data_IF_054345178242
#
_entry.id   IF_054345178242
#
_cell.length_a   1.000
_cell.length_b   1.000
_cell.length_c   1.000
_cell.angle_alpha   90.00
_cell.angle_beta   90.00
_cell.angle_gamma   90.00
#
_symmetry.space_group_name_H-M   'P 1'
#
loop_
_entity.id
_entity.type
_entity.pdbx_description
1 polymer ?
#
# COMPACT_ATOMS: atom_id res chain seq x y z
N UNK A 1 2.70 28.41 -32.82
CA UNK A 1 3.90 28.91 -31.49
C UNK A 1 3.46 28.60 -30.17
N UNK A 2 1.88 28.68 -29.68
CA UNK A 2 1.05 28.57 -28.55
C UNK A 2 0.69 27.79 -27.52
N UNK A 3 1.15 26.60 -28.32
CA UNK A 3 0.69 25.00 -27.72
C UNK A 3 1.61 24.22 -26.90
N UNK A 4 2.86 25.13 -26.92
CA UNK A 4 3.98 24.21 -26.08
C UNK A 4 4.66 25.02 -24.42
N UNK A 5 3.76 25.93 -24.34
CA UNK A 5 4.00 26.95 -23.16
C UNK A 5 3.09 26.61 -21.97
N UNK A 6 1.84 26.04 -22.47
CA UNK A 6 1.12 25.99 -21.62
C UNK A 6 1.03 24.23 -20.82
N UNK A 7 1.86 23.45 -21.47
CA UNK A 7 1.91 22.13 -20.81
C UNK A 7 3.05 21.90 -19.80
N UNK A 8 4.46 23.00 -20.07
CA UNK A 8 5.35 23.00 -19.25
C UNK A 8 4.94 23.86 -17.80
N UNK A 9 3.99 24.75 -17.90
CA UNK A 9 3.24 24.66 -16.46
C UNK A 9 2.67 24.38 -15.47
N UNK A 10 1.63 23.12 -16.64
CA UNK A 10 0.62 22.90 -15.89
C UNK A 10 1.91 21.27 -14.81
N UNK A 11 2.67 20.87 -15.62
CA UNK A 11 3.57 20.01 -15.15
C UNK A 11 4.56 20.48 -13.98
N UNK A 12 5.00 22.01 -13.99
CA UNK A 12 5.95 22.47 -12.66
C UNK A 12 4.38 22.65 -11.32
N UNK A 13 3.92 23.09 -11.81
CA UNK A 13 2.31 23.46 -10.23
C UNK A 13 2.17 21.79 -10.16
N UNK A 14 2.19 20.70 -10.48
CA UNK A 14 2.06 19.78 -10.32
C UNK A 14 2.92 18.94 -9.56
N UNK A 15 4.14 19.37 -10.27
CA UNK A 15 5.28 18.77 -9.14
C UNK A 15 5.41 19.66 -7.79
N UNK A 16 5.71 21.09 -7.78
CA UNK A 16 5.49 21.94 -6.68
C UNK A 16 4.14 21.26 -5.83
N UNK A 17 3.47 21.03 -6.08
CA UNK A 17 1.96 21.26 -5.21
C UNK A 17 2.74 19.43 -4.45
N UNK A 18 3.22 18.15 -5.23
CA UNK A 18 3.81 17.32 -4.71
C UNK A 18 4.89 17.21 -3.70
N UNK A 19 5.89 17.85 -4.00
CA UNK A 19 6.82 18.55 -3.29
C UNK A 19 6.20 19.35 -1.93
N UNK A 20 5.41 20.01 -1.87
CA UNK A 20 4.82 20.78 -0.70
C UNK A 20 4.11 19.61 0.13
N UNK A 21 3.18 18.68 -0.28
CA UNK A 21 2.64 17.38 0.04
C UNK A 21 3.33 16.71 0.56
N UNK A 22 5.05 16.34 0.64
CA UNK A 22 5.65 15.66 0.85
C UNK A 22 6.53 16.23 1.82
N UNK A 23 7.06 18.02 1.71
CA UNK A 23 7.70 18.17 2.67
C UNK A 23 7.34 18.19 4.18
N UNK A 24 6.16 18.07 4.47
CA UNK A 24 5.58 17.88 5.68
C UNK A 24 5.58 16.28 6.28
N UNK A 25 6.32 15.55 5.32
CA UNK A 25 5.92 14.49 5.46
C UNK A 25 7.76 13.76 5.87
N UNK A 26 7.76 14.23 7.05
CA UNK A 26 9.25 13.67 8.13
C UNK A 26 10.60 14.03 7.51
N UNK A 27 10.62 14.95 7.01
CA UNK A 27 12.38 15.63 6.77
C UNK A 27 12.89 16.60 8.11
N UNK A 28 13.79 16.41 8.76
CA UNK A 28 14.79 17.32 9.48
C UNK A 28 15.06 18.67 8.79
N UNK A 29 14.99 19.36 9.36
CA UNK A 29 15.55 20.68 8.45
C UNK A 29 17.25 21.14 8.50
N UNK A 30 17.88 20.35 7.85
CA UNK A 30 19.33 20.57 8.07
C UNK A 30 19.87 20.81 6.82
N UNK A 31 19.64 20.53 5.36
CA UNK A 31 20.65 20.43 4.60
C UNK A 31 19.78 21.27 3.45
N UNK A 32 19.48 22.67 3.41
CA UNK A 32 19.38 23.23 2.20
C UNK A 32 20.01 24.17 1.40
N UNK A 33 20.82 23.81 0.91
CA UNK A 33 21.71 24.64 -0.15
C UNK A 33 20.77 25.97 -0.91
N UNK A 34 21.00 27.40 -0.38
CA UNK A 34 20.38 28.10 -1.50
C UNK A 34 21.43 28.73 -2.79
N UNK A 35 20.22 28.25 -3.15
CA UNK A 35 21.22 28.18 -5.08
C UNK A 35 20.02 29.12 -5.69
N UNK A 36 20.03 30.33 -6.10
CA UNK A 36 19.67 31.20 -7.15
C UNK A 36 19.98 31.28 -8.52
N UNK A 37 18.60 30.56 -9.61
CA UNK A 37 18.69 31.16 -10.56
C UNK A 37 17.73 29.91 -11.11
N UNK A 38 16.77 30.21 -11.91
CA UNK A 38 15.75 29.58 -12.82
C UNK A 38 16.17 28.05 -13.21
N UNK A 39 17.25 28.07 -13.70
CA UNK A 39 18.55 26.67 -14.27
C UNK A 39 18.62 25.97 -12.72
N UNK A 40 18.46 26.47 -11.93
CA UNK A 40 18.84 25.45 -10.85
C UNK A 40 17.54 24.77 -10.39
N UNK A 41 16.44 25.30 -10.63
CA UNK A 41 15.25 24.39 -10.12
C UNK A 41 15.12 22.89 -10.93
N UNK A 42 15.26 22.88 -12.28
CA UNK A 42 15.28 21.50 -12.98
C UNK A 42 15.67 20.54 -12.61
N UNK A 43 17.56 21.05 -12.13
CA UNK A 43 18.54 20.55 -11.78
C UNK A 43 18.42 19.53 -10.31
N UNK A 44 17.54 20.66 -9.42
CA UNK A 44 17.60 20.10 -7.85
C UNK A 44 15.94 19.25 -7.94
N UNK A 45 15.41 19.62 -9.39
CA UNK A 45 13.89 18.60 -9.21
C UNK A 45 14.44 17.06 -9.24
N UNK A 46 15.24 17.16 -10.44
CA UNK A 46 15.97 16.01 -11.58
C UNK A 46 16.98 15.38 -9.98
N UNK A 47 17.87 15.81 -9.48
CA UNK A 47 18.48 14.87 -8.00
C UNK A 47 18.06 14.50 -7.15
N UNK A 48 16.27 15.45 -6.63
CA UNK A 48 15.46 14.99 -5.99
C UNK A 48 14.88 14.13 -6.47
N UNK A 49 14.71 13.77 -7.38
CA UNK A 49 14.08 12.45 -8.00
C UNK A 49 15.02 11.27 -8.75
N UNK A 50 16.03 11.49 -8.77
CA UNK A 50 16.67 10.61 -8.37
C UNK A 50 17.22 10.28 -7.48
N UNK A 51 17.24 10.79 -6.16
CA UNK A 51 17.48 10.29 -4.86
C UNK A 51 16.38 9.66 -4.18
N UNK A 52 14.87 9.92 -4.91
CA UNK A 52 13.92 9.51 -4.80
C UNK A 52 13.94 7.88 -4.88
N UNK A 53 14.19 7.84 -6.62
CA UNK A 53 14.53 6.68 -6.96
C UNK A 53 15.59 5.50 -6.12
N UNK A 54 16.41 5.99 -5.82
CA UNK A 54 17.82 5.22 -5.09
C UNK A 54 17.41 4.87 -3.85
N UNK A 55 16.33 5.77 -3.08
CA UNK A 55 15.72 5.58 -1.79
C UNK A 55 14.22 4.26 -2.03
N UNK A 56 13.57 4.35 -3.13
CA UNK A 56 12.71 3.50 -3.37
C UNK A 56 13.53 1.79 -3.39
N UNK A 57 14.71 1.86 -4.61
CA UNK A 57 15.03 0.63 -5.12
C UNK A 57 15.78 0.28 -3.47
N UNK A 58 16.45 1.09 -2.64
CA UNK A 58 16.86 0.81 -1.38
C UNK A 58 15.92 0.08 -0.04
N UNK A 59 14.52 0.35 -0.52
CA UNK A 59 13.86 -0.22 0.99
C UNK A 59 13.29 -1.46 0.22
N UNK A 60 12.84 -1.53 -1.60
CA UNK A 60 12.88 -2.48 -1.59
C UNK A 60 13.94 -3.76 -2.16
N UNK A 61 14.77 -3.25 -2.01
CA UNK A 61 16.35 -4.08 -1.21
C UNK A 61 16.10 -4.85 0.13
N UNK A 62 15.75 -3.91 0.78
CA UNK A 62 15.95 -4.30 2.31
C UNK A 62 14.81 -5.06 2.82
N UNK A 63 13.15 -4.96 1.90
CA UNK A 63 12.36 -5.86 2.48
C UNK A 63 12.67 -7.17 1.85
N UNK A 64 13.21 -7.06 0.40
CA UNK A 64 13.77 -8.61 0.32
C UNK A 64 15.03 -9.18 0.65
N UNK A 65 15.92 -8.21 0.84
CA UNK A 65 17.42 -9.20 2.31
C UNK A 65 16.27 -9.28 3.48
N UNK A 66 15.45 -9.15 3.84
CA UNK A 66 14.65 -8.96 5.23
C UNK A 66 13.92 -10.42 4.84
N UNK A 67 13.03 -10.95 3.65
CA UNK A 67 13.10 -11.87 3.43
C UNK A 67 13.92 -12.70 3.40
N UNK A 68 14.49 -13.11 2.15
CA UNK A 68 15.51 -13.82 1.94
C UNK A 68 16.61 -14.30 2.94
N UNK A 69 16.81 -13.61 4.27
CA UNK A 69 17.33 -13.72 5.74
C UNK A 69 16.92 -14.30 6.75
N UNK A 70 15.45 -13.96 6.81
CA UNK A 70 15.28 -14.10 8.04
C UNK A 70 13.87 -14.74 7.81
N UNK A 71 12.91 -15.01 6.38
CA UNK A 71 11.79 -15.30 6.10
C UNK A 71 12.44 -17.16 5.93
N UNK A 72 10.69 -17.55 5.94
CA UNK A 72 11.04 -18.87 6.11
C UNK A 72 10.41 -19.42 4.94
N UNK A 73 10.70 -20.03 3.57
CA UNK A 73 10.00 -20.77 2.80
C UNK A 73 9.54 -22.05 3.29
N UNK A 74 8.40 -22.98 3.33
CA UNK A 74 7.83 -24.18 3.25
C UNK A 74 7.33 -25.20 2.47
N UNK A 75 6.81 -25.58 2.41
CA UNK A 75 6.31 -26.53 0.90
C UNK A 75 4.50 -26.31 1.29
N UNK A 76 4.35 -26.34 -0.24
CA UNK A 76 2.83 -25.47 -0.32
C UNK A 76 2.85 -24.69 -0.49
N UNK A 77 3.97 -23.36 -1.03
CA UNK A 77 3.88 -22.15 -1.39
C UNK A 77 3.88 -21.33 0.00
N UNK A 78 4.22 -21.58 0.80
CA UNK A 78 3.90 -20.59 2.17
C UNK A 78 5.15 -20.23 2.79
N UNK A 79 5.01 -18.66 2.84
CA UNK A 79 5.94 -17.95 3.34
C UNK A 79 5.73 -17.20 4.63
N UNK A 80 6.82 -17.62 5.39
CA UNK A 80 6.74 -17.67 6.77
C UNK A 80 7.64 -15.49 7.14
N UNK A 81 6.84 -14.70 7.52
CA UNK A 81 7.53 -13.74 8.23
C UNK A 81 7.42 -13.30 9.33
N UNK A 82 6.87 -14.15 10.33
CA UNK A 82 6.64 -13.45 11.59
C UNK A 82 7.32 -12.89 12.44
N UNK A 83 8.86 -13.08 12.10
CA UNK A 83 9.41 -12.46 12.75
C UNK A 83 10.09 -10.83 12.55
N UNK A 84 8.62 -10.81 11.84
CA UNK A 84 9.31 -9.04 11.54
C UNK A 84 8.04 -8.30 10.52
N UNK A 85 7.13 -8.80 10.47
CA UNK A 85 5.95 -8.60 10.18
C UNK A 85 4.88 -8.77 10.53
N UNK A 86 4.23 -9.87 10.80
CA UNK A 86 2.65 -10.24 10.71
C UNK A 86 2.94 -11.08 12.33
N UNK A 87 3.68 -11.24 13.16
CA UNK A 87 3.78 -11.31 14.72
C UNK A 87 4.75 -10.90 14.98
N UNK A 88 5.86 -10.50 15.55
CA UNK A 88 6.84 -9.70 16.09
C UNK A 88 6.92 -9.09 14.68
N UNK A 89 6.80 -7.06 14.86
CA UNK A 89 6.93 -6.25 13.90
C UNK A 89 7.82 -5.36 14.49
N UNK A 90 8.98 -5.10 12.78
CA UNK A 90 9.84 -4.48 12.82
C UNK A 90 9.33 -2.83 12.63
N UNK A 91 8.97 -1.95 13.35
CA UNK A 91 8.35 -0.91 13.20
C UNK A 91 9.03 -0.14 12.30
N UNK A 92 10.49 0.13 12.00
CA UNK A 92 11.49 1.09 11.17
C UNK A 92 10.91 0.27 9.55
N UNK A 93 11.32 -0.77 9.55
CA UNK A 93 10.96 -1.30 8.67
C UNK A 93 9.70 -0.94 7.91
N UNK A 94 8.65 -1.54 8.70
CA UNK A 94 7.26 -1.26 8.26
C UNK A 94 7.02 0.55 8.30
N UNK A 95 7.47 1.09 8.94
CA UNK A 95 7.77 2.64 8.64
C UNK A 95 8.03 3.38 7.12
N UNK A 96 8.83 2.35 6.74
CA UNK A 96 9.90 2.84 5.09
C UNK A 96 8.87 2.21 4.53
N UNK A 97 8.20 0.71 4.94
CA UNK A 97 7.79 0.44 3.71
C UNK A 97 6.53 1.18 3.45
N UNK A 98 5.44 2.13 4.53
CA UNK A 98 4.32 2.98 4.64
C UNK A 98 4.76 3.60 3.63
N UNK A 99 6.03 4.52 4.08
CA UNK A 99 6.12 5.65 3.01
C UNK A 99 6.78 5.07 1.47
N UNK A 100 7.01 3.91 0.64
CA UNK A 100 7.30 3.46 -0.26
C UNK A 100 5.82 3.19 -0.95
N UNK A 101 4.37 2.91 0.01
CA UNK A 101 2.87 2.69 -0.57
C UNK A 101 2.35 3.75 -0.47
N UNK A 102 2.93 4.84 0.35
CA UNK A 102 2.67 6.24 0.11
C UNK A 102 2.33 6.93 -1.04
N UNK A 103 3.82 6.92 -1.35
CA UNK A 103 4.23 7.76 -2.94
C UNK A 103 3.93 6.91 -4.14
N UNK A 104 3.58 5.58 -3.75
CA UNK A 104 3.17 4.68 -5.00
C UNK A 104 1.72 5.25 -5.30
N UNK A 105 1.08 5.29 -3.95
CA UNK A 105 -0.34 6.23 -4.46
C UNK A 105 -0.41 7.98 -4.36
N UNK A 106 0.78 8.28 -4.52
CA UNK A 106 0.74 9.71 -4.40
C UNK A 106 -0.43 11.08 -5.54
N UNK A 107 -0.66 10.08 -6.81
CA UNK A 107 -1.40 10.79 -7.74
C UNK A 107 -3.16 10.65 -7.31
N UNK A 108 -3.37 9.76 -6.08
CA UNK A 108 -5.11 9.27 -5.24
C UNK A 108 -5.20 10.61 -4.38
N UNK A 109 -6.59 10.23 -3.74
CA UNK A 109 -7.08 11.33 -3.45
C UNK A 109 -7.55 10.46 -1.80
N UNK A 110 -6.98 9.72 -1.27
CA UNK A 110 -6.99 9.20 0.09
C UNK A 110 -7.56 9.96 1.12
N UNK A 111 -8.62 9.07 1.58
CA UNK A 111 -8.95 10.36 2.99
C UNK A 111 -9.45 9.18 3.84
N UNK A 112 -9.44 7.96 3.59
CA UNK A 112 -9.93 6.49 4.29
C UNK A 112 -8.45 5.67 4.02
N UNK A 113 -7.86 4.95 4.91
CA UNK A 113 -6.99 4.17 4.92
C UNK A 113 -8.04 3.18 5.17
N UNK A 114 -8.15 1.60 4.75
CA UNK A 114 -9.02 0.10 4.95
C UNK A 114 -8.16 -0.95 5.00
N UNK A 115 -7.94 -1.99 6.17
CA UNK A 115 -7.62 -3.06 5.72
C UNK A 115 -8.21 -4.07 6.49
N UNK A 116 -7.65 -5.29 6.62
CA UNK A 116 -8.56 -6.59 7.40
C UNK A 116 -7.50 -6.91 8.47
N UNK A 117 -8.29 -7.62 9.75
CA UNK A 117 -7.51 -8.14 10.47
C UNK A 117 -6.83 -9.67 10.77
N UNK A 118 -5.91 -10.09 10.85
CA UNK A 118 -5.54 -8.98 11.81
C UNK A 118 -4.05 -8.66 11.18
N UNK A 119 -3.32 -9.10 10.62
CA UNK A 119 -1.83 -8.83 10.15
C UNK A 119 -1.67 -7.56 9.77
N UNK A 120 -2.84 -7.06 8.57
CA UNK A 120 -2.88 -5.45 7.67
C UNK A 120 -2.86 -4.47 8.96
N UNK A 121 -3.77 -4.63 10.03
CA UNK A 121 -3.43 -3.37 10.83
C UNK A 121 -2.27 -3.16 10.91
N UNK A 122 -0.64 -3.38 11.21
CA UNK A 122 0.25 -2.95 11.50
C UNK A 122 0.70 -1.98 10.59
N UNK A 123 0.63 -2.09 8.67
CA UNK A 123 1.30 -1.45 8.15
C UNK A 123 0.11 -0.70 7.45
N UNK A 124 -1.08 -1.03 7.93
CA UNK A 124 -2.16 0.24 7.68
C UNK A 124 -2.43 1.54 8.21
N UNK A 125 -1.93 1.46 10.00
CA UNK A 125 -1.74 2.50 10.84
C UNK A 125 -0.66 3.20 10.28
N UNK A 126 0.74 2.17 10.01
CA UNK A 126 1.77 3.15 9.24
C UNK A 126 1.21 4.53 8.00
N UNK A 127 0.71 3.61 7.28
CA UNK A 127 0.15 4.75 6.17
C UNK A 127 -0.97 5.59 6.45
N UNK A 128 -2.07 5.09 7.49
CA UNK A 128 -2.56 6.20 7.51
C UNK A 128 -2.38 7.31 8.40
N UNK A 129 -1.12 7.00 9.52
CA UNK A 129 0.08 8.13 10.11
C UNK A 129 0.62 9.29 8.71
N UNK A 130 1.07 8.18 7.88
CA UNK A 130 1.67 8.88 7.09
C UNK A 130 0.66 9.79 6.47
N UNK A 131 -0.38 9.36 5.48
CA UNK A 131 -1.31 10.23 5.56
C UNK A 131 -2.38 10.91 5.81
N UNK A 132 -2.34 10.95 7.13
CA UNK A 132 -2.71 11.52 8.34
C UNK A 132 -4.07 11.49 8.15
N UNK A 133 -4.42 10.34 7.82
CA UNK A 133 -5.74 10.07 7.49
C UNK A 133 -6.45 8.98 8.54
N UNK A 134 -7.89 8.55 8.91
CA UNK A 134 -8.34 7.10 9.41
C UNK A 134 -7.96 6.22 9.39
N UNK A 135 -8.03 5.13 9.89
CA UNK A 135 -7.49 3.61 9.64
C UNK A 135 -8.98 3.19 10.21
N UNK A 136 -9.57 2.17 9.00
CA UNK A 136 -10.63 1.18 9.16
C UNK A 136 -10.13 -0.22 9.13
N UNK A 137 -10.40 -1.04 9.83
CA UNK A 137 -10.49 -2.19 9.70
C UNK A 137 -11.54 -3.14 9.27
N UNK A 138 -11.59 -4.02 8.34
CA UNK A 138 -12.62 -5.12 8.81
C UNK A 138 -12.45 -6.25 9.51
N UNK A 139 -13.53 -6.70 9.74
CA UNK A 139 -13.61 -8.19 11.68
C UNK A 139 -13.74 -9.10 10.73
N UNK A 140 -13.27 -10.18 10.93
CA UNK A 140 -13.40 -11.88 10.64
C UNK A 140 -14.62 -11.97 11.47
N UNK A 141 -15.42 -11.66 12.29
CA UNK A 141 -16.19 -12.14 12.87
C UNK A 141 -17.26 -10.91 13.19
N UNK A 142 -18.56 -11.56 13.55
CA UNK A 142 -20.16 -10.77 13.35
C UNK A 142 -19.60 -10.16 14.91
N UNK A 143 -19.67 -8.84 15.38
CA UNK A 143 -19.62 -8.63 16.82
C UNK A 143 -21.04 -8.47 17.11
N UNK A 144 -21.35 -8.62 18.11
CA UNK A 144 -22.41 -8.95 18.38
C UNK A 144 -23.23 -7.37 18.92
N UNK A 145 -21.90 -5.90 18.93
CA UNK A 145 -22.21 -4.92 19.28
C UNK A 145 -22.17 -3.79 18.05
N UNK A 146 -22.59 -4.06 16.71
CA UNK A 146 -22.31 -3.73 15.37
C UNK A 146 -23.87 -3.65 14.69
N UNK A 147 -24.22 -2.27 14.73
CA UNK A 147 -25.56 -2.37 14.30
C UNK A 147 -26.01 -2.33 12.84
N UNK A 148 -25.33 -1.29 12.48
CA UNK A 148 -25.31 -0.74 11.02
C UNK A 148 -24.17 -1.58 10.23
N UNK A 149 -24.17 -3.15 9.86
CA UNK A 149 -23.18 -3.76 9.62
C UNK A 149 -23.41 -3.67 7.90
N UNK A 150 -21.97 -3.33 7.16
CA UNK A 150 -21.74 -3.83 5.53
C UNK A 150 -20.98 -5.59 6.34
N UNK A 151 -21.55 -6.26 5.11
CA UNK A 151 -21.03 -7.76 5.34
C UNK A 151 -20.81 -8.15 3.82
N UNK A 152 -19.65 -9.85 4.17
CA UNK A 152 -19.46 -9.76 2.85
C UNK A 152 -18.79 -11.36 3.53
N UNK A 153 -18.73 -12.19 2.43
CA UNK A 153 -18.12 -13.61 2.60
C UNK A 153 -17.21 -13.69 1.91
N UNK A 154 -15.82 -14.10 2.55
CA UNK A 154 -14.28 -14.51 1.72
C UNK A 154 -14.07 -16.06 1.84
N UNK A 155 -13.57 -16.52 0.96
CA UNK A 155 -13.05 -17.95 1.01
C UNK A 155 -11.74 -17.95 1.73
N UNK A 156 -11.25 -18.59 2.10
CA UNK A 156 -9.94 -19.09 2.52
C UNK A 156 -9.33 -20.35 1.97
N UNK A 157 -8.86 -20.42 0.75
CA UNK A 157 -8.20 -21.92 0.59
C UNK A 157 -7.53 -21.98 1.65
N UNK A 158 -6.54 -21.61 2.32
CA UNK A 158 -5.56 -22.06 3.32
C UNK A 158 -6.10 -22.91 4.01
N UNK A 159 -7.19 -22.14 4.73
CA UNK A 159 -8.50 -22.88 5.54
C UNK A 159 -9.91 -24.31 4.95
N UNK A 160 -9.42 -23.89 3.30
CA UNK A 160 -10.83 -24.35 2.45
C UNK A 160 -12.52 -24.32 3.12
N UNK A 161 -12.51 -23.05 4.09
CA UNK A 161 -13.88 -22.22 4.09
C UNK A 161 -14.11 -20.75 4.28
N UNK A 162 -15.45 -20.25 3.81
CA UNK A 162 -15.82 -19.57 4.12
C UNK A 162 -16.20 -18.79 5.50
N UNK A 163 -15.46 -17.48 5.43
CA UNK A 163 -15.82 -16.91 6.64
C UNK A 163 -16.40 -15.81 6.10
N UNK A 164 -17.09 -14.52 7.10
CA UNK A 164 -18.06 -13.36 7.46
C UNK A 164 -16.48 -12.46 7.83
N UNK A 165 -16.98 -11.50 6.77
CA UNK A 165 -16.06 -9.91 7.16
C UNK A 165 -17.06 -8.62 6.89
N UNK A 166 -16.76 -8.15 7.78
CA UNK A 166 -17.63 -6.86 8.36
C UNK A 166 -17.53 -6.00 8.44
N UNK A 167 -17.87 -4.82 8.31
CA UNK A 167 -17.61 -3.28 8.56
C UNK A 167 -18.68 -2.88 9.18
N UNK A 168 -18.63 -1.63 10.07
CA UNK A 168 -19.23 -0.44 10.34
C UNK A 168 -19.99 0.29 9.97
N UNK A 169 -21.17 0.54 8.73
CA UNK A 169 -21.24 1.12 7.42
C UNK A 169 -21.67 2.80 8.45
N UNK A 170 -21.38 3.09 9.85
CA UNK A 170 -21.16 4.40 10.27
C UNK A 170 -19.72 4.58 9.85
N UNK A 171 -18.66 4.33 9.92
CA UNK A 171 -17.26 4.32 9.47
C UNK A 171 -16.84 4.45 8.29
N UNK A 172 -17.88 3.88 7.39
CA UNK A 172 -17.23 3.66 5.86
C UNK A 172 -18.80 3.88 5.19
N UNK A 173 -19.13 4.98 4.27
CA UNK A 173 -20.05 5.67 3.43
C UNK A 173 -19.57 6.59 1.95
N UNK A 174 -20.46 7.34 1.64
CA UNK A 174 -19.91 7.97 0.33
C UNK A 174 -19.50 8.88 0.72
N UNK A 175 -18.42 9.34 -0.28
CA UNK A 175 -17.38 10.85 0.03
C UNK A 175 -16.32 10.13 0.33
N UNK A 176 -16.19 8.79 1.34
CA UNK A 176 -15.04 8.30 1.55
C UNK A 176 -14.44 7.42 0.37
N UNK A 177 -13.09 7.81 0.18
CA UNK A 177 -11.47 7.46 -0.72
C UNK A 177 -10.72 6.77 -0.39
N UNK A 178 -11.35 5.54 -0.49
CA UNK A 178 -10.64 4.07 0.47
C UNK A 178 -9.30 3.37 -0.44
N UNK A 179 -7.78 3.71 0.19
CA UNK A 179 -6.33 2.82 0.09
C UNK A 179 -6.95 2.01 0.47
N UNK A 180 -7.06 0.52 0.20
CA UNK A 180 -6.71 -0.64 1.06
C UNK A 180 -5.25 -1.49 1.06
N UNK A 181 -5.11 -1.43 2.41
CA UNK A 181 -3.80 -1.83 2.64
C UNK A 181 -3.73 -3.11 3.30
N UNK A 182 -2.41 -4.36 2.88
CA UNK A 182 -2.58 -5.59 3.54
C UNK A 182 -1.10 -5.76 3.54
N UNK A 183 -0.94 -7.19 4.63
CA UNK A 183 0.71 -7.85 4.55
C UNK A 183 0.87 -8.75 2.93
N UNK A 184 -0.25 -9.62 2.70
CA UNK A 184 0.45 -10.28 2.03
C UNK A 184 -1.10 -10.33 0.66
N UNK A 185 -1.07 -10.41 -0.72
CA UNK A 185 -1.60 -10.79 -1.76
C UNK A 185 -1.11 -11.89 -2.24
N UNK A 186 -2.29 -13.01 -2.02
CA UNK A 186 -2.14 -14.53 -2.80
C UNK A 186 -3.20 -14.62 -3.72
N UNK A 187 -4.30 -15.16 -3.50
CA UNK A 187 -5.47 -15.13 -4.68
C UNK A 187 -6.20 -14.11 -4.27
N UNK A 188 -6.28 -12.99 -3.92
CA UNK A 188 -6.61 -11.82 -3.69
C UNK A 188 -8.39 -12.00 -3.23
N UNK A 189 -8.45 -13.14 -2.40
CA UNK A 189 -9.73 -13.22 -1.71
C UNK A 189 -10.18 -12.06 -0.85
N UNK A 190 -9.62 -11.51 0.31
CA UNK A 190 -9.60 -10.61 0.81
C UNK A 190 -9.61 -9.55 0.51
N UNK A 191 -9.33 -9.24 -0.36
CA UNK A 191 -9.65 -7.87 -1.70
C UNK A 191 -10.40 -7.62 -2.04
N UNK A 192 -10.86 -9.05 -2.67
CA UNK A 192 -12.09 -9.12 -3.38
C UNK A 192 -13.59 -8.96 -2.43
N UNK A 193 -13.16 -9.16 -0.97
CA UNK A 193 -14.36 -8.86 0.00
C UNK A 193 -14.40 -7.35 0.52
N UNK A 194 -13.07 -6.74 0.33
CA UNK A 194 -13.12 -5.21 0.51
C UNK A 194 -13.64 -4.55 -0.46
N UNK A 195 -13.29 -4.78 -1.91
CA UNK A 195 -14.39 -4.21 -3.01
C UNK A 195 -15.75 -4.10 -2.91
N UNK A 196 -16.11 -5.17 -2.30
CA UNK A 196 -17.88 -5.65 -2.39
C UNK A 196 -18.18 -4.41 -1.21
N UNK A 197 -17.82 -4.98 0.11
CA UNK A 197 -18.13 -3.95 1.21
C UNK A 197 -17.73 -2.52 0.73
N UNK A 198 -16.46 -2.03 0.17
CA UNK A 198 -16.39 -0.25 -0.25
C UNK A 198 -17.70 0.01 -1.44
N UNK A 199 -18.13 -1.13 -1.97
CA UNK A 199 -19.10 -0.96 -3.03
C UNK A 199 -20.53 -1.31 -2.62
N UNK A 200 -20.77 -1.87 -1.13
CA UNK A 200 -22.31 -1.50 -0.44
C UNK A 200 -22.17 -0.38 0.40
N UNK A 201 -21.01 0.56 1.10
CA UNK A 201 -20.87 1.69 1.13
C UNK A 201 -21.53 2.66 0.75
N UNK A 202 -21.14 2.59 -0.93
CA UNK A 202 -21.30 3.96 -1.75
C UNK A 202 -19.87 4.43 -1.69
N UNK A 203 -18.87 3.96 -1.19
CA UNK A 203 -17.38 4.66 -1.58
C UNK A 203 -16.97 4.38 -2.14
N UNK A 204 -15.43 4.85 -2.71
CA UNK A 204 -14.60 4.34 -4.32
C UNK A 204 -13.20 4.59 -3.31
N UNK A 205 -12.82 2.81 -4.33
CA UNK A 205 -11.61 2.49 -3.94
C UNK A 205 -10.94 2.85 -5.04
N UNK A 206 -9.71 3.48 -4.12
CA UNK A 206 -8.62 4.49 -4.88
C UNK A 206 -7.56 3.39 -5.08
N UNK A 207 -7.11 2.37 -4.79
CA UNK A 207 -6.56 1.33 -4.86
C UNK A 207 -6.07 0.27 -3.76
N UNK A 208 -5.20 -0.42 -4.04
CA UNK A 208 -4.76 -1.60 -2.96
C UNK A 208 -3.14 -1.77 -3.08
N UNK A 209 -2.88 -1.47 -2.05
CA UNK A 209 -1.26 -1.61 -1.34
C UNK A 209 -0.96 -3.25 -0.84
N UNK A 210 0.29 -3.70 -1.33
CA UNK A 210 0.71 -5.48 -0.17
C UNK A 210 2.29 -4.92 -0.26
N UNK A 211 2.67 -5.67 1.23
CA UNK A 211 3.35 -5.36 1.26
C UNK A 211 4.45 -6.69 0.49
N UNK A 212 3.76 -7.74 0.79
CA UNK A 212 4.68 -8.80 -0.33
C UNK A 212 3.07 -9.42 -1.30
N UNK A 213 3.26 -9.72 -2.59
CA UNK A 213 2.78 -10.63 -3.75
C UNK A 213 3.31 -11.85 -3.85
N UNK A 214 2.00 -12.70 -3.55
CA UNK A 214 2.49 -14.02 -4.43
C UNK A 214 2.31 -14.15 -5.55
N UNK A 215 3.50 -13.71 -6.85
CA UNK A 215 2.94 -13.70 -8.27
C UNK A 215 2.97 -14.73 -8.80
N UNK A 216 3.02 -15.68 -8.28
CA UNK A 216 2.76 -17.26 -9.05
C UNK A 216 1.33 -17.07 -8.32
N UNK A 217 0.66 -16.37 -7.87
CA UNK A 217 -0.99 -16.93 -7.37
C UNK A 217 -1.66 -15.69 -8.16
N UNK A 218 -3.08 -15.87 -8.88
CA UNK A 218 -3.95 -14.88 -10.00
C UNK A 218 -4.44 -14.07 -8.97
N UNK A 219 -4.23 -13.55 -8.09
CA UNK A 219 -5.02 -12.50 -7.51
C UNK A 219 -4.15 -11.02 -7.49
N UNK A 220 -3.05 -11.17 -8.07
CA UNK A 220 -3.00 -9.58 -8.36
C UNK A 220 -3.01 -9.73 -10.11
N UNK A 221 -2.98 -10.67 -10.83
CA UNK A 221 -3.22 -10.58 -12.38
C UNK A 221 -4.79 -9.95 -12.12
N UNK A 222 -5.63 -10.74 -11.18
CA UNK A 222 -6.97 -10.41 -11.57
C UNK A 222 -7.77 -8.98 -11.04
N UNK A 223 -6.98 -8.87 -10.00
CA UNK A 223 -7.26 -7.54 -9.84
C UNK A 223 -7.06 -6.02 -10.95
N UNK A 224 -5.57 -6.24 -11.10
CA UNK A 224 -5.25 -5.73 -11.99
C UNK A 224 -6.29 -5.34 -13.52
N UNK A 225 -6.39 -6.97 -13.86
CA UNK A 225 -7.40 -6.67 -14.88
C UNK A 225 -8.63 -6.39 -14.75
N UNK A 226 -8.93 -5.97 -13.69
CA UNK A 226 -10.23 -5.59 -13.25
C UNK A 226 -10.31 -3.61 -13.16
N UNK A 227 -8.92 -3.37 -14.08
CA UNK A 227 -8.61 -1.96 -13.86
C UNK A 227 -8.44 -1.28 -12.70
N UNK A 228 -8.26 -2.21 -10.94
CA UNK A 228 -7.39 -1.86 -10.19
C UNK A 228 -6.27 -1.26 -9.86
N UNK A 229 -6.07 0.15 -9.28
CA UNK A 229 -4.58 0.11 -9.09
C UNK A 229 -4.00 -0.63 -7.98
N UNK A 230 -2.66 -1.65 -8.10
CA UNK A 230 -2.25 -2.57 -7.50
C UNK A 230 -1.09 -2.46 -7.34
N UNK A 231 -0.51 -2.24 -5.95
CA UNK A 231 0.77 -1.53 -5.80
C UNK A 231 1.33 -2.92 -5.13
N UNK A 232 2.55 -3.84 -5.25
CA UNK A 232 2.84 -4.49 -4.17
C UNK A 232 4.81 -4.31 -3.93
N UNK A 233 5.39 -3.82 -2.63
CA UNK A 233 6.22 -3.74 -2.51
C UNK A 233 7.43 -4.97 -2.66
N UNK A 234 7.44 -6.43 -2.34
CA UNK A 234 7.96 -7.41 -3.05
C UNK A 234 6.70 -8.15 -3.70
N UNK A 235 7.60 -8.91 -5.02
CA UNK A 235 6.25 -9.75 -6.04
C UNK A 235 7.61 -10.77 -6.05
N UNK A 236 6.96 -12.14 -4.98
CA UNK A 236 7.65 -13.38 -5.32
C UNK A 236 7.23 -14.10 -6.56
N UNK A 237 8.27 -14.44 -7.11
CA UNK A 237 7.78 -15.29 -8.38
C UNK A 237 7.59 -16.55 -8.25
N UNK A 238 8.27 -17.34 -7.23
CA UNK A 238 8.12 -18.84 -6.66
C UNK A 238 8.84 -18.85 -5.14
N UNK A 239 8.63 -20.05 -4.79
CA UNK A 239 8.85 -20.50 -3.28
C UNK A 239 9.06 -22.02 -3.89
N UNK A 240 9.48 -22.32 -4.86
CA UNK A 240 9.95 -24.03 -4.99
C UNK A 240 10.78 -24.56 -4.19
N UNK A 241 10.98 -25.75 -4.05
CA UNK A 241 12.29 -25.99 -3.01
C UNK A 241 12.85 -25.26 -1.81
N UNK A 242 11.68 -24.38 -1.16
CA UNK A 242 12.12 -23.97 -0.03
C UNK A 242 12.95 -22.57 -0.57
N UNK A 243 12.84 -22.10 -2.03
CA UNK A 243 13.97 -21.23 -1.97
C UNK A 243 12.70 -19.78 -2.80
N UNK A 244 13.52 -18.79 -2.08
CA UNK A 244 12.37 -17.38 -2.52
C UNK A 244 12.91 -16.83 -3.43
N UNK A 245 12.33 -16.88 -4.73
CA UNK A 245 12.54 -16.01 -5.89
C UNK A 245 11.27 -14.82 -6.53
N UNK A 246 12.57 -13.33 -6.58
CA UNK A 246 11.50 -12.26 -6.65
C UNK A 246 11.52 -12.00 -8.04
N UNK A 247 10.21 -11.18 -8.85
CA UNK A 247 10.25 -10.48 -9.74
C UNK A 247 11.26 -8.96 -9.90
#
# INVERSE_FOLDING_TARGET
MFARQRWTGQKSNYKLNLLKKYNNLCFEPGNIVRLNSFYNNVFIIEIYFLSLQKINNYIMKQLKERILRDGKSLEGGILKVDNFINHQMDPILMREMAKELVRRFANHQVNKVMTIEASGIAPAIMVGDCLNVPVLFAKKKTPSTMDNMLVTEVFSFTKNKSYTVCVSGDYLGEGDRVLFIDDFLANGNAAKGIIDLVKQAGATLEGMGFLIEKGFQSGGEELRSRGIHVESLAIIDSLDNCTVTFR
#
